data_IF_959701244201
#
_entry.id   IF_959701244201
#
_cell.length_a   1.000
_cell.length_b   1.000
_cell.length_c   1.000
_cell.angle_alpha   90.00
_cell.angle_beta   90.00
_cell.angle_gamma   90.00
#
_symmetry.space_group_name_H-M   'P 1'
#
loop_
_entity.id
_entity.type
_entity.pdbx_description
1 polymer ?
#
# COMPACT_ATOMS: atom_id res chain seq x y z
N UNK A 1 -10.89 3.89 -8.53
CA UNK A 1 -11.40 4.95 -7.53
C UNK A 1 -12.78 4.37 -6.97
N UNK A 2 -13.58 4.02 -6.10
CA UNK A 2 -14.32 3.50 -5.89
C UNK A 2 -15.60 4.86 -6.23
N UNK A 3 -16.70 4.63 -6.87
CA UNK A 3 -17.65 5.40 -7.02
C UNK A 3 -18.17 6.24 -5.76
N UNK A 4 -17.78 7.24 -4.88
CA UNK A 4 -17.82 7.61 -4.35
C UNK A 4 -19.46 8.55 -3.94
N UNK A 5 -20.01 9.03 -5.32
CA UNK A 5 -21.02 9.54 -5.41
C UNK A 5 -22.14 8.85 -5.20
N UNK A 6 -22.21 7.77 -4.65
CA UNK A 6 -23.00 6.32 -4.35
C UNK A 6 -23.11 7.09 -2.69
N UNK A 7 -22.24 7.61 -1.78
CA UNK A 7 -22.23 7.79 -0.35
C UNK A 7 -22.81 8.63 -0.23
N UNK A 8 -23.96 8.77 1.53
CA UNK A 8 -24.55 9.37 1.77
C UNK A 8 -23.57 10.22 2.66
N UNK A 9 -23.61 11.56 1.94
CA UNK A 9 -22.71 13.14 2.29
C UNK A 9 -23.11 13.69 2.90
N UNK A 10 -24.46 13.86 3.67
CA UNK A 10 -25.10 14.49 4.66
C UNK A 10 -24.30 15.00 5.73
N UNK A 11 -24.25 16.19 6.19
CA UNK A 11 -23.82 16.76 7.10
C UNK A 11 -23.91 16.71 8.33
N UNK A 12 -23.58 15.83 9.18
CA UNK A 12 -23.99 15.55 10.49
C UNK A 12 -22.76 14.68 11.11
N UNK A 13 -23.19 13.98 12.55
CA UNK A 13 -22.58 12.89 12.52
C UNK A 13 -23.98 12.03 13.30
N UNK A 14 -23.43 10.40 13.01
CA UNK A 14 -24.11 9.55 13.69
C UNK A 14 -23.57 8.30 14.77
N UNK A 15 -23.71 7.66 15.16
CA UNK A 15 -23.63 6.53 15.78
C UNK A 15 -23.97 5.31 14.66
N UNK A 16 -23.48 4.58 14.23
CA UNK A 16 -23.20 3.38 13.29
C UNK A 16 -23.32 2.12 13.91
N UNK A 17 -22.53 2.41 15.00
CA UNK A 17 -22.50 1.29 15.97
C UNK A 17 -22.15 1.27 17.21
N UNK A 18 -22.76 0.29 18.56
CA UNK A 18 -21.93 0.52 19.64
C UNK A 18 -21.32 -1.06 19.65
N UNK A 19 -19.54 -0.55 20.06
CA UNK A 19 -18.88 -1.98 20.15
C UNK A 19 -19.06 -2.46 21.17
N UNK A 20 -19.89 -2.18 22.27
CA UNK A 20 -19.82 -3.04 23.46
C UNK A 20 -21.77 -3.77 23.04
N UNK A 21 -21.76 -3.96 22.09
CA UNK A 21 -23.41 -4.68 21.77
C UNK A 21 -23.14 -5.86 20.84
N UNK A 22 -22.94 -6.79 20.42
CA UNK A 22 -23.10 -7.99 20.11
C UNK A 22 -24.22 -9.46 20.00
N UNK A 23 -24.66 -9.62 18.95
CA UNK A 23 -25.72 -10.71 18.74
C UNK A 23 -25.01 -12.34 19.27
N UNK A 24 -23.36 -12.36 19.29
CA UNK A 24 -22.59 -13.62 19.46
C UNK A 24 -21.82 -12.70 20.53
N UNK A 25 -21.90 -14.19 21.49
CA UNK A 25 -20.86 -13.73 22.96
C UNK A 25 -19.35 -13.50 22.57
N UNK A 26 -18.75 -12.44 22.61
CA UNK A 26 -17.42 -12.24 22.46
C UNK A 26 -16.99 -12.12 23.33
N UNK A 27 -15.57 -12.93 23.69
CA UNK A 27 -14.33 -12.91 24.87
C UNK A 27 -13.27 -11.71 24.57
N UNK A 28 -13.46 -11.42 23.48
CA UNK A 28 -12.07 -10.41 22.77
C UNK A 28 -12.67 -10.29 21.68
N UNK A 29 -11.79 -9.22 20.64
CA UNK A 29 -11.69 -8.08 19.55
C UNK A 29 -10.58 -7.64 19.17
N UNK A 30 -10.26 -8.36 18.06
CA UNK A 30 -8.87 -7.44 17.37
C UNK A 30 -9.32 -6.11 17.21
N UNK A 31 -8.24 -5.45 16.17
CA UNK A 31 -8.37 -3.96 15.64
C UNK A 31 -9.37 -3.59 14.85
N UNK A 32 -10.54 -2.29 15.39
CA UNK A 32 -12.12 -2.66 14.08
C UNK A 32 -10.89 -1.99 12.96
N UNK A 33 -11.98 -2.40 11.88
CA UNK A 33 -12.02 -2.11 10.58
C UNK A 33 -12.92 -1.07 9.87
N UNK A 34 -13.19 0.17 9.63
CA UNK A 34 -13.95 0.82 8.84
C UNK A 34 -14.47 0.85 7.83
N UNK A 35 -15.49 0.07 6.93
CA UNK A 35 -15.69 0.98 5.51
C UNK A 35 -15.41 1.70 4.60
N UNK A 36 -15.31 1.59 3.44
CA UNK A 36 -14.62 3.00 2.61
C UNK A 36 -15.65 4.15 3.02
N UNK A 37 -17.32 3.75 3.13
CA UNK A 37 -18.61 4.56 3.32
C UNK A 37 -18.43 4.97 4.44
N UNK A 38 -18.09 4.38 5.48
CA UNK A 38 -18.18 4.46 7.08
C UNK A 38 -19.65 4.31 7.40
N UNK A 39 -20.35 3.04 6.83
CA UNK A 39 -21.26 2.74 7.39
C UNK A 39 -21.71 1.33 7.77
N UNK A 40 -20.31 0.41 7.64
CA UNK A 40 -20.21 -0.48 8.62
C UNK A 40 -18.39 -0.56 9.36
N UNK A 41 -18.48 -0.87 10.67
CA UNK A 41 -17.25 -1.16 11.30
C UNK A 41 -17.14 -3.31 11.79
N UNK A 42 -15.99 -3.11 11.25
CA UNK A 42 -15.83 -4.67 11.59
C UNK A 42 -14.65 -5.47 12.35
N UNK A 43 -14.35 -6.38 12.87
CA UNK A 43 -13.40 -6.89 13.75
C UNK A 43 -13.42 -8.26 13.52
N UNK A 44 -12.41 -9.05 13.84
CA UNK A 44 -12.46 -10.39 14.48
C UNK A 44 -12.44 -10.72 15.65
N UNK A 45 -13.64 -11.16 16.12
CA UNK A 45 -14.11 -11.92 17.58
C UNK A 45 -13.64 -12.96 17.76
N UNK A 46 -13.16 -13.43 18.91
CA UNK A 46 -12.97 -14.87 19.58
C UNK A 46 -14.14 -15.16 20.49
N UNK A 47 -15.03 -15.99 20.11
CA UNK A 47 -16.78 -16.29 20.21
C UNK A 47 -16.33 -17.42 21.15
N UNK A 48 -15.60 -18.32 21.50
CA UNK A 48 -15.18 -19.25 22.14
C UNK A 48 -14.29 -20.01 22.19
N UNK A 49 -13.78 -21.55 23.08
CA UNK A 49 -12.49 -22.02 23.04
C UNK A 49 -12.14 -22.67 21.94
N UNK A 50 -10.85 -21.62 20.93
CA UNK A 50 -10.82 -21.93 19.72
C UNK A 50 -11.30 -21.33 18.75
N UNK A 51 -12.43 -20.64 18.93
CA UNK A 51 -13.57 -20.39 17.79
C UNK A 51 -13.56 -18.74 17.63
N UNK A 52 -13.29 -18.41 16.34
CA UNK A 52 -13.45 -16.90 15.94
C UNK A 52 -14.37 -16.74 14.78
N UNK A 53 -15.02 -15.70 14.71
CA UNK A 53 -15.89 -14.99 13.72
C UNK A 53 -15.61 -13.63 13.17
N UNK A 54 -16.33 -12.93 12.28
CA UNK A 54 -15.82 -11.64 12.04
C UNK A 54 -17.44 -11.17 12.82
N UNK A 55 -17.39 -9.98 13.83
CA UNK A 55 -18.19 -8.84 13.95
C UNK A 55 -18.55 -7.63 13.05
N UNK A 56 -19.60 -7.62 12.00
CA UNK A 56 -19.92 -6.40 11.39
C UNK A 56 -21.11 -5.42 12.21
N UNK A 57 -20.86 -4.71 12.35
CA UNK A 57 -22.11 -3.26 13.36
C UNK A 57 -22.45 -4.43 14.56
N UNK A 58 -22.02 -5.04 15.17
CA UNK A 58 -22.63 -5.75 16.30
C UNK A 58 -22.88 -7.52 15.82
N UNK A 59 -23.29 -7.96 14.38
CA UNK A 59 -23.64 -9.14 14.25
C UNK A 59 -22.39 -9.94 13.41
N UNK A 60 -22.28 -10.95 13.96
CA UNK A 60 -21.21 -12.04 13.70
C UNK A 60 -21.76 -13.21 12.40
N UNK A 61 -20.59 -13.04 11.90
CA UNK A 61 -20.53 -13.95 10.53
C UNK A 61 -21.16 -15.43 10.86
N UNK A 62 -21.40 -16.62 9.88
CA UNK A 62 -21.58 -17.63 9.79
C UNK A 62 -21.16 -18.05 8.65
N UNK A 63 -20.49 -19.21 8.98
CA UNK A 63 -19.77 -20.48 10.14
C UNK A 63 -18.77 -19.72 10.79
N UNK A 64 -18.94 -20.31 12.16
CA UNK A 64 -17.23 -19.60 12.73
C UNK A 64 -16.63 -20.68 12.18
N UNK A 65 -15.04 -20.44 12.53
CA UNK A 65 -14.04 -20.49 12.26
C UNK A 65 -12.61 -20.96 13.28
N UNK A 66 -11.88 -21.90 13.15
CA UNK A 66 -10.98 -21.98 13.92
C UNK A 66 -9.58 -21.14 13.92
N UNK A 67 -9.38 -19.96 12.89
CA UNK A 67 -8.72 -18.86 13.11
C UNK A 67 -9.79 -17.97 11.91
N UNK A 68 -9.53 -16.81 11.85
CA UNK A 68 -9.66 -16.07 10.77
C UNK A 68 -8.57 -14.48 10.73
N UNK A 69 -8.02 -13.93 10.20
CA UNK A 69 -6.68 -13.51 9.93
C UNK A 69 -7.08 -11.95 8.80
N UNK A 70 -6.10 -11.30 8.73
CA UNK A 70 -6.38 -10.45 7.91
C UNK A 70 -7.58 -9.50 7.69
N UNK A 71 -8.31 -9.28 8.02
CA UNK A 71 -9.98 -8.94 8.16
C UNK A 71 -9.34 -7.17 7.24
N UNK A 72 -9.63 -7.27 6.08
CA UNK A 72 -9.61 -5.85 5.87
C UNK A 72 -10.88 -5.55 4.68
N UNK A 73 -11.42 -4.08 4.44
CA UNK A 73 -12.39 -3.77 3.32
C UNK A 73 -11.43 -3.41 2.38
N UNK A 74 -12.05 -4.34 1.26
CA UNK A 74 -11.59 -3.75 -0.33
C UNK A 74 -11.93 -2.46 -0.91
N UNK A 75 -11.23 -1.88 -1.49
CA UNK A 75 -11.88 -0.62 -2.21
C UNK A 75 -13.34 -0.11 -2.50
N UNK A 76 -14.01 -1.47 -3.11
CA UNK A 76 -15.14 -1.20 -3.68
C UNK A 76 -16.26 -1.54 -1.91
N UNK A 77 -15.87 -1.71 -0.91
CA UNK A 77 -16.30 -1.93 0.46
C UNK A 77 -16.78 -3.52 0.72
N UNK A 78 -16.35 -4.17 0.19
CA UNK A 78 -16.14 -5.60 0.47
C UNK A 78 -15.56 -5.95 1.64
N UNK A 79 -15.87 -6.63 2.76
CA UNK A 79 -15.30 -7.04 3.51
C UNK A 79 -14.34 -8.82 3.39
N UNK A 80 -12.73 -9.13 3.19
CA UNK A 80 -12.14 -9.94 3.02
C UNK A 80 -11.79 -10.23 4.28
N UNK A 81 -11.40 -11.26 4.41
CA UNK A 81 -10.51 -12.31 5.72
C UNK A 81 -9.96 -13.56 5.11
N UNK A 82 -8.66 -14.14 5.24
CA UNK A 82 -8.40 -15.61 5.48
C UNK A 82 -8.45 -15.79 6.29
N UNK A 83 -9.68 -17.44 6.41
CA UNK A 83 -10.14 -17.74 7.24
C UNK A 83 -9.51 -19.51 7.54
N UNK A 84 -9.15 -19.93 8.54
CA UNK A 84 -8.79 -21.58 8.80
C UNK A 84 -9.51 -22.81 9.06
N UNK A 85 -10.18 -23.59 8.55
CA UNK A 85 -11.17 -24.80 9.43
C UNK A 85 -10.43 -25.97 9.39
N UNK A 86 -10.19 -26.78 10.26
CA UNK A 86 -9.68 -28.32 9.66
C UNK A 86 -8.54 -28.06 9.29
N UNK A 87 -7.59 -27.05 9.24
CA UNK A 87 -6.60 -26.83 9.23
C UNK A 87 -6.47 -26.72 7.62
N UNK A 88 -7.27 -26.32 6.50
CA UNK A 88 -7.18 -25.56 5.34
C UNK A 88 -7.73 -24.05 5.25
N UNK A 89 -7.49 -23.31 4.42
CA UNK A 89 -7.33 -21.74 4.15
C UNK A 89 -8.22 -21.46 3.04
N UNK A 90 -8.93 -20.52 3.42
CA UNK A 90 -10.02 -19.84 2.33
C UNK A 90 -9.84 -18.53 2.35
N UNK A 91 -10.59 -17.62 1.30
CA UNK A 91 -11.03 -16.52 1.58
C UNK A 91 -12.69 -16.31 1.94
N UNK A 92 -12.51 -15.66 3.04
CA UNK A 92 -14.10 -14.96 3.24
C UNK A 92 -14.12 -13.39 2.78
N UNK A 93 -15.40 -13.11 1.75
CA UNK A 93 -15.60 -12.33 1.40
C UNK A 93 -16.96 -12.10 1.78
N UNK A 94 -17.18 -10.99 2.77
CA UNK A 94 -18.66 -10.61 3.35
C UNK A 94 -19.87 -11.79 3.61
N UNK A 95 -18.78 -12.62 4.52
CA UNK A 95 -19.12 -14.14 5.31
C UNK A 95 -19.53 -15.18 3.91
N UNK A 96 -19.15 -14.73 2.73
CA UNK A 96 -19.24 -16.02 1.78
C UNK A 96 -17.59 -16.79 1.78
N UNK A 97 -17.76 -17.88 1.39
CA UNK A 97 -16.04 -18.26 1.43
C UNK A 97 -16.33 -18.49 -0.27
N UNK A 98 -14.39 -18.73 -0.92
CA UNK A 98 -14.29 -18.87 -2.07
C UNK A 98 -14.64 -20.55 -2.09
N UNK A 99 -15.03 -21.02 -3.11
CA UNK A 99 -15.26 -22.76 -3.72
C UNK A 99 -14.01 -23.84 -2.62
N UNK A 100 -12.79 -22.98 -3.36
CA UNK A 100 -11.51 -23.97 -3.50
C UNK A 100 -10.81 -23.49 -2.01
N UNK A 101 -10.32 -24.33 -1.47
CA UNK A 101 -9.13 -24.37 -0.26
C UNK A 101 -7.50 -24.60 -0.48
N UNK A 102 -6.95 -23.97 0.29
CA UNK A 102 -5.56 -24.30 0.15
C UNK A 102 -4.44 -24.60 1.35
N UNK A 103 -3.43 -25.26 1.27
CA UNK A 103 -2.95 -25.37 2.92
C UNK A 103 -2.73 -24.34 3.76
N UNK A 104 -1.87 -22.72 2.79
CA UNK A 104 -1.96 -21.99 3.64
C UNK A 104 -2.10 -20.50 2.99
N UNK A 105 -2.75 -19.73 2.94
CA UNK A 105 -3.08 -18.11 2.38
C UNK A 105 -2.56 -17.29 3.02
N UNK A 106 -2.38 -15.99 2.52
CA UNK A 106 -1.70 -15.25 3.60
C UNK A 106 -1.58 -13.62 1.96
N UNK A 107 -0.95 -12.02 2.65
CA UNK A 107 -0.77 -11.13 2.44
C UNK A 107 -1.83 -10.81 1.22
N UNK A 108 -3.48 -11.16 1.72
CA UNK A 108 -4.36 -10.11 0.69
C UNK A 108 -4.08 -8.92 -0.17
N UNK A 109 -4.50 -8.95 -1.12
CA UNK A 109 -4.49 -7.79 -2.52
C UNK A 109 -6.24 -7.26 -3.21
N UNK A 110 -5.78 -6.35 -3.43
CA UNK A 110 -7.01 -5.75 -3.93
C UNK A 110 -6.12 -5.27 -5.03
N UNK A 111 -7.48 -5.36 -6.50
CA UNK A 111 -7.60 -4.09 -7.71
C UNK A 111 -7.66 -2.77 -6.95
N UNK A 112 -7.63 -1.86 -7.82
CA UNK A 112 -7.36 -0.50 -7.16
C UNK A 112 -8.72 -0.05 -7.02
N UNK A 113 -10.11 -0.61 -8.24
CA UNK A 113 -11.50 -0.58 -8.20
C UNK A 113 -12.01 -1.53 -6.80
N UNK A 114 -11.19 -2.31 -6.62
CA UNK A 114 -11.72 -3.31 -5.54
C UNK A 114 -12.19 -4.71 -6.37
N UNK A 115 -12.52 -4.87 -7.45
CA UNK A 115 -13.50 -5.48 -7.78
C UNK A 115 -12.49 -6.86 -7.83
N UNK A 116 -11.28 -7.23 -7.57
CA UNK A 116 -10.57 -8.01 -7.82
C UNK A 116 -10.02 -8.54 -6.22
N UNK A 117 -9.98 -9.93 -6.09
CA UNK A 117 -9.49 -10.41 -4.35
C UNK A 117 -8.38 -11.37 -4.89
N UNK A 118 -7.04 -10.94 -4.47
CA UNK A 118 -5.88 -11.70 -4.54
C UNK A 118 -5.62 -12.28 -3.58
N UNK A 119 -4.75 -12.86 -3.17
CA UNK A 119 -3.70 -13.39 -1.97
C UNK A 119 -2.48 -14.65 -2.50
N UNK A 120 -1.65 -14.38 -1.56
CA UNK A 120 -0.36 -15.81 -1.56
C UNK A 120 -0.96 -17.07 -1.15
N UNK A 121 -0.58 -17.86 -2.27
CA UNK A 121 -0.99 -19.48 -1.70
C UNK A 121 0.66 -20.14 -1.10
N UNK A 122 0.60 -20.87 -0.15
CA UNK A 122 1.98 -21.58 0.20
C UNK A 122 1.00 -23.32 0.08
N UNK A 123 0.90 -24.23 -0.68
CA UNK A 123 0.78 -25.27 -0.51
C UNK A 123 1.55 -26.39 -1.09
N UNK A 124 1.55 -27.27 -0.35
CA UNK A 124 2.56 -28.43 -0.32
C UNK A 124 4.17 -28.09 -0.38
N UNK A 125 4.78 -27.01 0.58
CA UNK A 125 5.70 -26.55 0.39
C UNK A 125 6.38 -25.79 -1.14
N UNK A 126 5.03 -25.56 -1.96
CA UNK A 126 5.69 -24.50 -2.97
C UNK A 126 4.34 -22.75 -2.83
N UNK A 127 4.89 -22.63 -3.59
CA UNK A 127 3.94 -21.24 -3.22
C UNK A 127 3.94 -20.37 -4.57
N UNK A 128 2.58 -19.26 -4.76
CA UNK A 128 2.56 -18.73 -5.80
C UNK A 128 0.89 -17.55 -5.43
N UNK A 129 0.64 -17.60 -6.64
CA UNK A 129 -0.80 -16.64 -5.94
C UNK A 129 -1.90 -16.92 -6.05
N UNK A 130 -3.19 -17.12 -5.99
CA UNK A 130 -4.81 -17.08 -5.82
C UNK A 130 -5.26 -15.75 -6.65
N UNK A 131 -5.95 -16.13 -7.43
CA UNK A 131 -6.60 -14.55 -7.49
C UNK A 131 -8.38 -15.05 -8.27
N UNK A 132 -9.24 -14.92 -7.31
CA UNK A 132 -10.63 -14.67 -6.99
C UNK A 132 -10.89 -16.29 -7.05
N UNK A 133 -10.30 -16.64 -6.49
CA UNK A 133 -10.17 -18.20 -6.12
C UNK A 133 -9.68 -19.28 -6.67
N UNK A 134 -9.24 -18.72 -8.15
CA UNK A 134 -7.71 -19.48 -8.69
C UNK A 134 -6.38 -19.16 -8.57
N UNK A 135 -5.68 -20.68 -8.34
CA UNK A 135 -4.81 -20.76 -7.95
C UNK A 135 -3.50 -20.47 -9.53
N UNK A 136 -2.65 -20.20 -9.50
CA UNK A 136 -1.26 -20.76 -10.61
C UNK A 136 -1.61 -21.90 -10.66
N UNK A 137 -1.43 -22.10 -12.22
CA UNK A 137 -1.31 -23.60 -12.77
C UNK A 137 0.57 -24.18 -12.00
N UNK A 138 1.38 -22.87 -12.36
CA UNK A 138 2.36 -23.42 -11.66
C UNK A 138 3.15 -22.90 -10.50
N UNK A 139 3.34 -23.36 -9.09
CA UNK A 139 3.97 -23.01 -7.95
C UNK A 139 5.23 -23.37 -8.07
N UNK A 140 5.88 -22.86 -7.57
CA UNK A 140 7.48 -22.85 -7.56
C UNK A 140 8.13 -23.07 -5.80
N UNK A 141 9.33 -23.76 -5.20
CA UNK A 141 9.89 -23.66 -4.20
C UNK A 141 10.32 -22.99 -3.45
N UNK A 142 10.44 -21.95 -4.11
CA UNK A 142 10.48 -20.69 -3.22
C UNK A 142 9.57 -19.21 -4.32
N UNK A 143 8.70 -18.18 -3.50
CA UNK A 143 8.19 -17.00 -4.40
C UNK A 143 7.88 -16.09 -3.22
N UNK A 144 8.31 -14.63 -3.91
CA UNK A 144 8.27 -14.02 -2.66
C UNK A 144 7.98 -12.83 -3.49
N UNK A 145 8.27 -11.10 -2.78
CA UNK A 145 7.83 -10.22 -3.53
C UNK A 145 6.46 -9.93 -4.76
N UNK A 146 5.33 -10.30 -4.28
CA UNK A 146 4.01 -11.14 -4.66
C UNK A 146 3.27 -9.33 -5.30
N UNK A 147 2.87 -9.49 -6.45
CA UNK A 147 2.22 -8.28 -7.36
C UNK A 147 1.24 -8.60 -7.78
N UNK A 148 0.11 -7.67 -7.64
CA UNK A 148 -1.08 -7.87 -8.34
C UNK A 148 -0.92 -6.21 -9.16
N UNK A 149 -1.68 -6.72 -10.51
CA UNK A 149 -1.56 -5.18 -11.49
C UNK A 149 -2.93 -4.64 -10.67
N UNK A 150 -3.03 -3.04 -11.16
CA UNK A 150 -3.65 -1.68 -10.87
C UNK A 150 -4.92 -2.54 -10.96
N UNK A 151 -5.58 -2.69 -11.95
CA UNK A 151 -6.64 -3.65 -12.80
C UNK A 151 -6.78 -4.85 -12.23
N UNK A 152 -6.00 -5.78 -11.74
CA UNK A 152 -6.18 -7.41 -11.10
C UNK A 152 -6.04 -8.13 -12.00
N UNK A 153 -5.96 -7.66 -13.25
CA UNK A 153 -6.02 -9.34 -13.72
C UNK A 153 -4.46 -9.50 -14.62
N UNK A 154 -3.36 -9.34 -13.61
CA UNK A 154 -2.10 -10.00 -14.06
C UNK A 154 -1.54 -9.92 -12.52
N UNK A 155 -0.74 -11.21 -12.29
CA UNK A 155 0.05 -11.45 -10.84
C UNK A 155 1.33 -11.65 -11.22
N UNK A 156 2.63 -10.96 -10.54
CA UNK A 156 3.77 -11.21 -10.81
C UNK A 156 4.74 -11.44 -9.41
N UNK A 157 5.59 -12.47 -9.17
CA UNK A 157 6.39 -12.77 -8.19
C UNK A 157 7.68 -12.86 -8.30
N UNK A 158 9.18 -12.74 -7.04
CA UNK A 158 10.29 -13.50 -7.94
C UNK A 158 10.08 -14.55 -7.63
N UNK A 159 10.29 -15.20 -7.91
CA UNK A 159 10.12 -17.17 -7.88
C UNK A 159 11.73 -17.71 -8.00
N UNK A 160 12.04 -18.84 -7.19
CA UNK A 160 13.09 -19.62 -7.99
C UNK A 160 12.96 -20.82 -8.95
N UNK A 161 13.67 -20.72 -9.88
CA UNK A 161 13.51 -21.71 -10.68
C UNK A 161 14.10 -22.72 -11.03
N UNK A 162 15.75 -22.43 -10.15
CA UNK A 162 16.35 -23.87 -10.05
C UNK A 162 16.58 -24.06 -8.57
N UNK A 163 16.19 -25.28 -8.41
CA UNK A 163 16.36 -26.14 -6.99
C UNK A 163 17.95 -26.01 -6.43
N UNK A 164 17.88 -25.20 -5.30
CA UNK A 164 19.05 -25.07 -4.39
C UNK A 164 19.16 -26.17 -3.41
N UNK A 165 20.61 -26.79 -2.89
CA UNK A 165 20.44 -27.52 -1.99
C UNK A 165 21.31 -26.07 -0.79
N UNK A 166 21.61 -26.76 0.34
CA UNK A 166 22.15 -26.35 1.22
C UNK A 166 23.80 -25.86 0.83
N UNK A 167 24.43 -25.13 1.07
CA UNK A 167 25.86 -24.64 0.73
C UNK A 167 26.03 -24.20 -0.81
N UNK A 168 25.02 -24.96 -1.77
CA UNK A 168 25.23 -24.87 -3.83
C UNK A 168 25.66 -23.02 -3.41
N UNK A 169 26.72 -22.56 -2.78
CA UNK A 169 26.99 -21.00 -2.77
C UNK A 169 27.07 -20.72 -4.87
N UNK A 170 27.99 -21.60 -5.41
CA UNK A 170 28.56 -21.20 -6.72
C UNK A 170 27.03 -21.56 -7.71
N UNK A 171 26.64 -22.75 -7.37
CA UNK A 171 25.24 -22.91 -8.07
C UNK A 171 24.06 -21.69 -7.72
N UNK A 172 24.34 -21.13 -6.85
CA UNK A 172 23.40 -19.51 -6.91
C UNK A 172 24.19 -18.37 -7.32
N UNK A 173 25.02 -18.39 -7.52
CA UNK A 173 26.44 -17.13 -7.98
C UNK A 173 25.92 -17.39 -9.46
N UNK A 174 25.73 -18.74 -10.12
CA UNK A 174 24.94 -18.51 -11.45
C UNK A 174 23.38 -17.97 -11.75
N UNK A 175 22.70 -17.34 -10.70
CA UNK A 175 21.55 -17.31 -10.97
C UNK A 175 20.23 -18.48 -10.88
N UNK A 176 19.45 -18.11 -10.12
CA UNK A 176 18.34 -18.92 -9.38
C UNK A 176 17.18 -18.41 -9.41
N UNK A 177 16.79 -17.36 -9.62
CA UNK A 177 15.72 -16.55 -9.47
C UNK A 177 15.27 -15.58 -10.77
N UNK A 178 13.75 -15.71 -10.85
CA UNK A 178 13.30 -15.26 -12.22
C UNK A 178 12.30 -14.27 -11.59
N UNK A 179 11.01 -13.86 -12.69
CA UNK A 179 9.97 -13.40 -12.73
C UNK A 179 9.09 -14.26 -13.14
N UNK A 180 8.32 -14.61 -12.13
CA UNK A 180 6.85 -15.64 -12.83
C UNK A 180 5.52 -14.29 -13.27
N UNK A 181 5.01 -14.29 -14.20
CA UNK A 181 3.95 -13.28 -14.76
C UNK A 181 3.05 -14.71 -14.94
N UNK A 182 1.89 -14.20 -13.98
CA UNK A 182 0.91 -15.47 -14.22
C UNK A 182 1.08 -16.57 -13.62
N UNK A 183 1.90 -16.78 -13.01
CA UNK A 183 2.81 -18.20 -12.59
C UNK A 183 3.45 -19.06 -13.73
N UNK A 184 3.99 -17.84 -15.08
CA UNK A 184 5.43 -18.61 -15.91
C UNK A 184 6.40 -17.26 -15.65
N UNK A 185 7.18 -18.25 -15.11
CA UNK A 185 8.46 -17.71 -15.15
C UNK A 185 9.69 -17.05 -16.22
N UNK A 186 10.13 -15.99 -16.44
CA UNK A 186 10.65 -15.96 -17.42
C UNK A 186 11.55 -16.68 -17.64
N UNK A 187 12.26 -17.19 -19.24
CA UNK A 187 13.14 -17.86 -19.88
C UNK A 187 14.57 -17.44 -19.41
N UNK A 188 14.99 -16.76 -18.58
CA UNK A 188 16.13 -16.22 -17.52
C UNK A 188 16.04 -16.14 -16.42
N UNK A 189 17.52 -16.62 -15.49
CA UNK A 189 17.99 -16.31 -13.78
C UNK A 189 18.76 -15.48 -13.98
N UNK A 190 18.69 -14.44 -12.65
CA UNK A 190 19.59 -13.82 -12.51
C UNK A 190 19.92 -13.95 -10.35
N UNK A 191 20.98 -13.99 -9.97
CA UNK A 191 21.72 -13.89 -8.91
C UNK A 191 20.46 -13.20 -8.31
N UNK A 192 20.18 -12.71 -7.96
CA UNK A 192 18.80 -12.22 -7.78
C UNK A 192 17.96 -10.99 -8.35
N UNK A 193 16.89 -11.15 -7.83
CA UNK A 193 15.00 -10.57 -8.66
C UNK A 193 14.53 -9.93 -7.18
N UNK A 194 13.75 -8.28 -7.70
CA UNK A 194 13.52 -7.79 -6.29
C UNK A 194 11.95 -6.89 -7.01
N UNK A 195 10.97 -6.84 -6.33
CA UNK A 195 10.05 -5.41 -6.67
C UNK A 195 9.86 -5.61 -8.41
N UNK A 196 8.88 -6.36 -8.57
CA UNK A 196 8.53 -6.65 -9.74
C UNK A 196 7.11 -5.97 -10.30
N UNK A 197 6.78 -5.06 -11.05
CA UNK A 197 6.26 -3.63 -11.51
C UNK A 197 5.26 -3.96 -12.62
N UNK A 198 4.23 -4.08 -12.95
CA UNK A 198 3.70 -3.73 -13.77
C UNK A 198 3.93 -2.51 -14.79
N UNK A 199 3.66 -2.46 -16.40
CA UNK A 199 3.19 -1.59 -17.15
C UNK A 199 1.83 -1.09 -16.77
N UNK A 200 1.84 0.32 -16.88
CA UNK A 200 -0.03 0.52 -16.81
C UNK A 200 -1.06 -0.15 -17.90
N UNK A 201 -0.95 -0.54 -18.86
CA UNK A 201 -1.16 -1.39 -19.55
C UNK A 201 -1.25 -2.88 -19.05
N UNK A 202 -0.73 -3.43 -18.50
CA UNK A 202 -0.21 -4.76 -17.50
C UNK A 202 0.70 -5.55 -18.65
N UNK A 203 1.06 -4.86 -20.08
CA UNK A 203 1.64 -5.66 -21.02
C UNK A 203 2.94 -6.24 -20.94
N UNK A 204 3.49 -5.71 -20.01
CA UNK A 204 5.11 -5.52 -19.61
C UNK A 204 5.73 -5.66 -17.72
N UNK A 205 6.60 -6.42 -17.16
CA UNK A 205 7.08 -6.33 -15.80
C UNK A 205 8.29 -5.89 -15.64
N UNK A 206 8.68 -4.89 -14.92
CA UNK A 206 10.07 -4.36 -14.86
C UNK A 206 10.79 -4.89 -13.51
N UNK A 207 11.80 -5.29 -13.07
CA UNK A 207 12.42 -6.15 -11.76
C UNK A 207 13.70 -4.88 -11.56
N UNK A 208 13.95 -4.96 -10.71
CA UNK A 208 15.30 -5.38 -9.95
C UNK A 208 15.95 -6.01 -10.25
N UNK A 209 17.20 -5.96 -10.53
CA UNK A 209 17.91 -7.50 -10.40
C UNK A 209 19.53 -7.28 -10.03
N UNK A 210 20.28 -8.45 -9.44
CA UNK A 210 21.71 -8.38 -9.33
C UNK A 210 21.90 -9.57 -10.32
N UNK A 211 22.97 -9.13 -11.14
CA UNK A 211 23.59 -9.65 -12.38
C UNK A 211 24.47 -10.57 -11.54
N UNK A 212 25.80 -10.11 -10.92
CA UNK A 212 26.58 -10.54 -10.00
C UNK A 212 26.74 -10.16 -8.64
N UNK A 213 28.02 -10.71 -8.04
CA UNK A 213 28.32 -10.15 -6.52
C UNK A 213 28.39 -8.36 -6.81
N UNK A 214 28.21 -7.31 -7.69
CA UNK A 214 28.36 -6.26 -7.68
C UNK A 214 27.71 -5.52 -8.47
N UNK A 215 27.11 -6.06 -9.47
CA UNK A 215 26.61 -5.35 -10.96
C UNK A 215 24.89 -5.52 -10.48
N UNK A 216 24.20 -4.58 -10.29
CA UNK A 216 22.81 -4.46 -10.55
C UNK A 216 22.50 -3.29 -11.27
N UNK A 217 21.09 -3.68 -12.22
CA UNK A 217 20.30 -3.21 -13.00
C UNK A 217 19.21 -3.24 -13.03
N UNK A 218 18.62 -2.65 -13.89
CA UNK A 218 17.00 -2.93 -13.96
C UNK A 218 16.82 -3.81 -15.55
N UNK A 219 15.86 -4.87 -15.48
CA UNK A 219 15.22 -5.83 -16.27
C UNK A 219 13.64 -5.51 -16.85
N UNK A 220 13.70 -5.14 -17.99
CA UNK A 220 11.89 -5.32 -18.34
C UNK A 220 11.71 -6.28 -18.77
N UNK A 221 11.06 -7.20 -19.00
CA UNK A 221 10.42 -8.68 -20.04
C UNK A 221 11.65 -9.49 -19.95
N UNK A 222 12.47 -9.92 -19.00
CA UNK A 222 13.81 -10.35 -18.72
C UNK A 222 14.77 -10.01 -19.47
N UNK A 223 14.45 -8.99 -20.24
CA UNK A 223 15.68 -8.24 -20.87
C UNK A 223 16.43 -7.26 -19.93
N UNK A 224 17.51 -7.24 -19.47
CA UNK A 224 18.12 -6.65 -18.85
C UNK A 224 18.37 -4.69 -19.28
N UNK A 225 18.75 -3.85 -18.84
CA UNK A 225 19.04 -2.82 -19.53
C UNK A 225 20.44 -2.89 -20.10
N UNK A 226 21.17 -2.00 -20.66
CA UNK A 226 22.26 -1.94 -21.33
C UNK A 226 23.54 -1.33 -20.27
N UNK A 227 23.14 -0.75 -19.22
CA UNK A 227 23.48 -0.17 -18.34
C UNK A 227 23.74 -0.98 -16.67
N UNK A 228 25.16 -0.99 -16.49
CA UNK A 228 25.11 -1.25 -14.97
C UNK A 228 25.14 -0.47 -13.62
N UNK A 229 25.33 -0.28 -12.51
CA UNK A 229 25.10 0.15 -11.51
C UNK A 229 26.06 -0.21 -10.39
N UNK A 230 25.88 0.39 -9.49
CA UNK A 230 26.64 -0.33 -8.28
C UNK A 230 25.20 -0.61 -7.27
N UNK A 231 24.30 0.15 -7.35
CA UNK A 231 23.13 -0.53 -6.86
C UNK A 231 21.81 0.34 -7.72
N UNK A 232 20.55 -0.19 -7.52
CA UNK A 232 19.86 0.30 -7.74
C UNK A 232 18.33 -0.20 -6.92
N UNK A 233 17.04 0.52 -6.87
CA UNK A 233 16.00 1.04 -6.46
C UNK A 233 14.61 0.27 -7.21
N UNK A 234 13.98 -0.08 -6.56
CA UNK A 234 12.67 -0.68 -7.31
C UNK A 234 12.21 0.46 -8.69
N UNK A 235 12.28 -0.09 -9.69
CA UNK A 235 11.65 0.48 -11.01
C UNK A 235 10.06 1.13 -11.25
N UNK A 236 9.58 1.54 -11.63
CA UNK A 236 8.69 2.66 -11.78
C UNK A 236 8.23 2.32 -13.88
N UNK A 237 7.15 2.37 -14.12
CA UNK A 237 6.72 2.73 -15.57
C UNK A 237 6.33 4.22 -15.38
N UNK A 238 7.09 4.84 -16.45
CA UNK A 238 5.91 6.33 -16.72
C UNK A 238 4.60 5.39 -17.14
N UNK A 239 3.73 6.43 -17.24
CA UNK A 239 1.59 5.87 -16.90
C UNK A 239 1.79 5.59 -18.41
N UNK A 240 2.60 6.40 -19.66
CA UNK A 240 1.93 6.18 -21.07
C UNK A 240 2.87 6.07 -22.15
N UNK A 241 4.29 5.91 -21.65
CA UNK A 241 4.94 5.82 -22.98
C UNK A 241 5.64 4.32 -22.27
N UNK A 242 5.47 3.77 -21.38
CA UNK A 242 6.18 2.46 -20.83
C UNK A 242 7.96 2.83 -20.76
N UNK A 243 8.43 3.81 -20.80
CA UNK A 243 9.81 3.93 -20.95
C UNK A 243 9.62 3.82 -18.89
N UNK A 244 11.08 3.20 -18.24
CA UNK A 244 11.37 3.02 -17.25
C UNK A 244 11.62 3.80 -15.97
N UNK A 245 11.85 4.02 -15.01
CA UNK A 245 12.58 5.00 -14.71
C UNK A 245 12.65 4.42 -13.09
N UNK A 246 14.36 4.21 -12.44
CA UNK A 246 14.85 3.72 -11.12
C UNK A 246 15.57 4.66 -10.84
N UNK A 247 16.00 4.67 -9.36
CA UNK A 247 16.95 5.65 -8.53
C UNK A 247 18.15 4.45 -9.14
N UNK A 248 19.20 5.06 -9.05
CA UNK A 248 20.42 4.39 -9.28
C UNK A 248 21.84 4.85 -8.61
N UNK A 249 22.73 4.13 -7.97
CA UNK A 249 23.54 4.50 -7.36
C UNK A 249 24.59 3.90 -8.35
N UNK A 250 25.72 5.74 -8.17
CA UNK A 250 27.04 5.44 -8.98
C UNK A 250 27.61 6.29 -8.57
N UNK A 251 29.21 5.74 -7.88
CA UNK A 251 30.46 6.47 -7.35
C UNK A 251 29.40 6.73 -6.24
N UNK A 252 29.40 6.08 -5.46
CA UNK A 252 28.39 6.29 -3.89
C UNK A 252 27.66 7.21 -3.40
N UNK A 253 26.88 7.90 -4.58
CA UNK A 253 25.98 8.83 -4.81
C UNK A 253 25.25 7.90 -5.25
N UNK A 254 23.37 8.60 -5.15
CA UNK A 254 22.47 8.47 -5.55
C UNK A 254 21.79 9.21 -6.85
N UNK A 255 21.28 8.67 -7.85
CA UNK A 255 20.55 9.74 -8.94
C UNK A 255 19.12 8.91 -9.42
N UNK A 256 18.92 9.74 -10.58
CA UNK A 256 17.99 8.63 -11.43
C UNK A 256 17.96 8.31 -12.97
N UNK A 257 18.06 7.24 -13.14
CA UNK A 257 18.10 7.02 -14.28
C UNK A 257 16.32 6.25 -15.25
N UNK A 258 16.71 6.66 -16.59
CA UNK A 258 15.27 6.46 -17.65
C UNK A 258 16.21 5.23 -18.37
N UNK A 259 15.32 4.35 -18.47
CA UNK A 259 15.85 3.16 -19.53
C UNK A 259 17.35 2.74 -20.07
N UNK A 260 18.03 2.76 -19.04
CA UNK A 260 19.52 2.80 -18.20
C UNK A 260 20.15 4.06 -18.84
N UNK A 261 19.44 5.29 -19.45
CA UNK A 261 20.27 6.66 -19.42
C UNK A 261 19.78 7.41 -17.93
N UNK A 262 21.19 8.02 -17.32
CA UNK A 262 20.69 9.01 -16.15
C UNK A 262 20.37 10.45 -16.73
N UNK A 263 19.21 10.63 -15.95
CA UNK A 263 18.50 11.56 -16.21
C UNK A 263 18.49 12.73 -14.85
N UNK A 264 19.11 12.33 -13.52
CA UNK A 264 18.80 13.33 -12.50
C UNK A 264 20.64 12.79 -11.94
N UNK A 265 21.57 13.49 -12.35
CA UNK A 265 22.87 13.71 -11.82
C UNK A 265 23.02 12.80 -10.56
N UNK A 266 23.99 11.57 -10.68
CA UNK A 266 24.40 11.24 -9.22
C UNK A 266 24.78 12.40 -8.06
N UNK A 267 24.10 12.71 -7.16
CA UNK A 267 24.52 13.80 -6.38
C UNK A 267 23.94 13.71 -4.57
N UNK A 268 22.37 13.24 -4.73
CA UNK A 268 21.94 12.27 -3.15
C UNK A 268 23.02 11.87 -2.44
N UNK A 269 22.35 11.26 -1.43
CA UNK A 269 23.33 10.67 -0.52
C UNK A 269 22.26 9.51 -0.56
N UNK A 270 20.95 9.42 -1.05
CA UNK A 270 19.76 8.99 -0.96
C UNK A 270 18.92 9.24 -1.83
N UNK A 271 18.00 8.15 -2.71
CA UNK A 271 16.84 8.55 -3.82
C UNK A 271 16.37 7.71 -3.58
N UNK A 272 14.83 7.93 -3.32
CA UNK A 272 13.86 6.51 -2.99
C UNK A 272 12.22 6.92 -3.18
N UNK A 273 11.30 6.05 -3.17
CA UNK A 273 9.91 6.36 -3.56
C UNK A 273 9.58 6.94 -4.80
N UNK A 274 10.29 6.78 -6.18
CA UNK A 274 9.22 7.64 -6.69
C UNK A 274 8.74 7.78 -7.16
N UNK A 275 7.56 8.44 -7.76
CA UNK A 275 6.72 8.34 -8.12
C UNK A 275 6.28 9.44 -9.55
N UNK A 276 5.45 9.02 -10.60
CA UNK A 276 4.82 10.02 -11.49
C UNK A 276 3.93 11.29 -11.41
N UNK A 277 3.72 12.10 -11.88
CA UNK A 277 2.48 12.65 -11.42
C UNK A 277 1.45 11.90 -12.53
N UNK A 278 -0.08 11.80 -12.53
CA UNK A 278 -0.75 11.12 -12.82
C UNK A 278 -0.83 11.99 -14.70
N UNK A 279 -0.23 12.76 -15.34
CA UNK A 279 0.02 12.64 -16.33
C UNK A 279 1.50 12.01 -16.89
N UNK A 280 2.25 11.73 -15.97
CA UNK A 280 3.66 11.42 -16.21
C UNK A 280 4.37 12.79 -16.66
N UNK A 281 4.22 14.31 -16.68
CA UNK A 281 4.92 15.07 -17.05
C UNK A 281 5.96 15.70 -15.55
N UNK A 282 5.76 15.34 -14.63
CA UNK A 282 6.43 15.23 -13.48
C UNK A 282 7.02 13.89 -12.73
N UNK A 283 8.46 14.08 -12.36
CA UNK A 283 8.88 13.17 -11.72
C UNK A 283 8.98 13.20 -10.28
N UNK A 284 8.65 12.98 -9.44
CA UNK A 284 9.23 13.09 -7.73
C UNK A 284 9.61 11.97 -7.11
N UNK A 285 10.79 12.29 -6.38
CA UNK A 285 11.17 10.95 -5.62
C UNK A 285 11.35 11.71 -3.94
N UNK A 286 11.02 10.71 -3.00
CA UNK A 286 12.17 11.03 -1.65
C UNK A 286 13.53 11.20 -1.84
N UNK A 287 14.11 12.10 -1.56
CA UNK A 287 15.78 12.37 -1.25
C UNK A 287 16.66 12.49 -0.27
N UNK A 288 17.98 12.49 -0.40
CA UNK A 288 18.91 13.06 0.78
C UNK A 288 19.91 14.03 0.73
N UNK A 289 19.34 15.36 0.17
CA UNK A 289 20.20 16.18 -0.52
C UNK A 289 21.72 16.33 0.23
N UNK A 290 21.23 16.61 1.86
CA UNK A 290 22.45 16.85 2.77
C UNK A 290 22.74 15.34 3.49
N UNK A 291 23.35 15.09 4.14
CA UNK A 291 23.75 13.72 4.85
C UNK A 291 22.92 14.14 6.44
N UNK A 292 21.92 13.47 6.46
CA UNK A 292 20.84 12.95 7.28
C UNK A 292 19.57 14.26 7.58
N UNK A 293 19.82 14.99 5.76
CA UNK A 293 18.45 15.78 5.86
C UNK A 293 18.45 15.06 4.83
N UNK A 294 16.61 15.01 4.93
CA UNK A 294 15.53 14.39 3.76
C UNK A 294 14.41 15.44 3.16
N UNK A 295 14.03 15.66 2.10
CA UNK A 295 12.89 16.59 1.57
C UNK A 295 12.54 15.49 -0.15
N UNK A 296 11.48 15.96 -0.52
CA UNK A 296 11.05 15.32 -1.90
C UNK A 296 11.82 16.76 -2.89
N UNK A 297 12.16 15.59 -4.09
CA UNK A 297 12.92 16.25 -5.18
C UNK A 297 11.77 16.12 -6.27
N UNK A 298 11.25 17.10 -7.13
CA UNK A 298 10.89 17.08 -8.47
C UNK A 298 11.66 17.48 -9.39
N UNK A 299 11.81 16.62 -10.37
CA UNK A 299 12.36 16.71 -11.36
C UNK A 299 13.84 16.85 -11.10
N UNK A 300 14.35 16.08 -10.53
CA UNK A 300 15.64 16.28 -9.54
C UNK A 300 15.99 17.64 -9.04
N UNK A 301 14.93 18.50 -8.79
CA UNK A 301 15.19 19.46 -7.98
C UNK A 301 14.80 19.59 -6.44
N UNK A 302 15.36 19.72 -5.27
CA UNK A 302 15.31 19.06 -4.15
C UNK A 302 14.31 20.26 -3.67
N UNK A 303 13.33 20.34 -2.58
CA UNK A 303 12.70 21.33 -1.82
C UNK A 303 13.73 21.78 -0.97
N UNK A 304 13.19 22.74 -0.58
CA UNK A 304 14.13 23.45 0.43
C UNK A 304 13.82 23.11 1.76
N UNK A 305 12.53 22.77 2.45
CA UNK A 305 11.99 22.42 4.02
C UNK A 305 12.85 20.99 3.65
N UNK A 306 13.52 20.96 4.74
CA UNK A 306 13.99 19.94 4.95
C UNK A 306 13.66 18.91 6.22
N UNK A 307 13.58 18.18 6.75
CA UNK A 307 13.52 17.24 8.03
C UNK A 307 15.14 16.65 8.28
N UNK A 308 14.80 16.54 9.52
CA UNK A 308 16.04 15.32 9.91
C UNK A 308 15.96 13.83 10.40
N UNK A 309 14.50 13.58 10.66
CA UNK A 309 14.53 12.42 10.68
C UNK A 309 13.78 11.16 9.97
N UNK A 310 12.99 11.78 8.88
CA UNK A 310 12.41 10.94 7.87
C UNK A 310 11.67 11.65 7.01
N UNK A 311 11.23 11.55 6.03
CA UNK A 311 10.58 11.70 4.80
C UNK A 311 9.49 10.38 4.33
N UNK A 312 8.50 10.82 4.50
CA UNK A 312 7.51 9.51 3.86
C UNK A 312 6.24 9.94 3.09
N UNK A 313 5.19 8.92 2.61
CA UNK A 313 3.97 8.68 2.52
C UNK A 313 3.74 10.61 1.13
N UNK A 314 4.67 10.25 0.58
CA UNK A 314 4.82 10.92 -1.30
C UNK A 314 3.58 11.14 -1.60
N UNK A 315 2.25 12.24 -2.38
CA UNK A 315 1.33 11.85 -2.95
C UNK A 315 0.88 12.92 -3.62
N UNK A 316 1.08 12.83 -5.13
CA UNK A 316 0.57 14.07 -6.15
C UNK A 316 -1.04 13.93 -5.76
N UNK A 317 -1.16 15.53 -6.44
CA UNK A 317 -2.72 15.91 -6.29
C UNK A 317 -3.68 14.98 -7.51
N UNK A 318 -4.49 14.62 -7.57
CA UNK A 318 -5.27 14.12 -9.05
C UNK A 318 -4.79 14.90 -10.12
N UNK A 319 -4.52 15.93 -10.24
CA UNK A 319 -4.37 16.88 -11.16
C UNK A 319 -3.04 17.21 -11.57
N UNK A 320 -2.13 16.38 -11.19
CA UNK A 320 -0.32 16.43 -10.49
C UNK A 320 0.47 17.62 -10.36
N UNK A 321 -0.53 19.16 -10.02
CA UNK A 321 -0.11 20.21 -10.01
C UNK A 321 0.81 20.47 -8.67
N UNK A 322 0.17 19.86 -8.05
CA UNK A 322 0.69 19.94 -6.34
C UNK A 322 0.96 18.54 -5.82
N UNK A 323 1.97 18.21 -4.79
CA UNK A 323 2.91 17.50 -3.89
C UNK A 323 2.97 17.52 -2.28
N UNK A 324 2.10 16.92 -1.81
CA UNK A 324 2.15 16.47 -0.46
C UNK A 324 3.12 15.02 0.47
N UNK A 325 3.79 15.22 1.60
CA UNK A 325 4.19 14.18 1.90
C UNK A 325 4.28 14.49 3.60
N UNK A 326 4.45 13.34 4.05
CA UNK A 326 4.85 13.37 5.97
C UNK A 326 6.41 14.02 6.25
N UNK A 327 6.52 15.24 7.19
CA UNK A 327 8.21 15.49 7.65
C UNK A 327 8.41 15.14 8.92
N UNK A 328 9.14 14.00 9.08
CA UNK A 328 9.44 14.26 10.83
C UNK A 328 10.78 14.62 11.05
N UNK A 329 10.88 15.91 12.36
CA UNK A 329 11.30 15.98 12.83
C UNK A 329 11.15 16.59 14.38
N UNK A 330 12.61 16.16 14.78
CA UNK A 330 12.43 16.22 16.44
C UNK A 330 11.68 15.53 17.18
N UNK A 331 11.29 14.33 16.60
CA UNK A 331 10.55 13.05 16.81
C UNK A 331 8.83 13.27 16.29
N UNK A 332 8.70 14.72 16.01
CA UNK A 332 7.36 14.82 15.45
C UNK A 332 6.97 14.76 14.17
N UNK A 333 5.64 14.62 13.84
CA UNK A 333 5.67 14.44 12.62
C UNK A 333 4.87 15.97 12.06
N UNK A 334 4.57 16.09 11.05
CA UNK A 334 3.96 16.79 9.73
C UNK A 334 3.95 16.70 8.81
N UNK A 335 2.44 17.06 8.13
CA UNK A 335 2.37 17.04 6.82
C UNK A 335 2.84 18.46 6.08
N UNK A 336 3.82 18.23 4.86
CA UNK A 336 4.01 19.43 4.08
C UNK A 336 3.46 18.85 2.75
N UNK A 337 3.20 20.57 1.91
CA UNK A 337 2.62 20.76 0.72
C UNK A 337 3.38 21.83 0.02
N UNK A 338 3.57 21.57 -1.25
CA UNK A 338 4.32 22.35 -1.96
C UNK A 338 5.30 23.15 -1.39
N UNK A 339 6.50 22.29 -0.89
CA UNK A 339 7.61 23.10 -0.36
C UNK A 339 7.40 23.89 1.07
N UNK A 340 5.91 23.38 1.88
CA UNK A 340 5.95 24.39 2.73
C UNK A 340 5.66 23.13 4.08
N UNK A 341 6.06 23.32 5.02
CA UNK A 341 5.51 22.46 5.99
C UNK A 341 4.30 23.07 7.21
N UNK A 342 3.28 22.77 7.49
CA UNK A 342 2.06 22.58 8.01
C UNK A 342 2.42 23.33 9.51
N UNK A 343 2.24 24.05 10.46
CA UNK A 343 2.38 24.32 11.52
C UNK A 343 1.92 23.55 12.46
N UNK A 344 0.89 22.53 12.60
CA UNK A 344 0.62 21.58 13.39
C UNK A 344 1.93 20.44 13.74
N UNK A 345 2.19 20.52 14.59
CA UNK A 345 3.18 19.21 15.16
C UNK A 345 2.45 17.66 15.74
N UNK A 346 2.43 16.72 15.85
CA UNK A 346 1.88 15.86 16.07
C UNK A 346 3.25 14.27 16.46
N UNK A 347 2.30 13.40 17.31
CA UNK A 347 3.15 12.42 18.09
C UNK A 347 3.20 11.56 16.44
N UNK A 348 1.87 11.47 15.64
CA UNK A 348 2.00 11.07 14.45
C UNK A 348 1.61 10.95 13.38
N UNK A 349 1.15 11.12 12.03
CA UNK A 349 1.06 11.63 10.95
C UNK A 349 0.45 10.34 10.33
N UNK A 350 -0.44 10.45 9.20
CA UNK A 350 -0.81 9.14 8.49
C UNK A 350 -1.09 10.13 7.15
N UNK A 351 -0.76 9.09 6.29
CA UNK A 351 -0.44 9.28 4.47
C UNK A 351 -1.51 10.55 4.40
N UNK A 352 -1.22 12.00 3.64
CA UNK A 352 -1.74 12.62 3.78
C UNK A 352 -2.58 12.82 2.43
N UNK A 353 -3.83 12.75 2.15
CA UNK A 353 -5.16 12.68 0.85
C UNK A 353 -5.25 14.10 0.51
N UNK A 354 -5.17 14.45 -0.87
CA UNK A 354 -5.92 15.37 -1.50
C UNK A 354 -7.20 15.25 -1.84
N UNK A 355 -8.43 15.89 -1.88
CA UNK A 355 -9.35 16.52 -2.38
C UNK A 355 -9.48 16.06 -3.94
N UNK A 356 -10.38 15.51 -4.60
CA UNK A 356 -10.44 15.37 -5.84
C UNK A 356 -10.08 16.41 -6.61
N UNK A 357 -10.26 17.60 -6.00
CA UNK A 357 -10.36 19.00 -7.05
C UNK A 357 -8.74 19.44 -6.57
N UNK A 358 -7.90 18.71 -5.75
CA UNK A 358 -6.72 19.07 -5.75
C UNK A 358 -6.41 20.16 -4.61
N UNK A 359 -7.41 20.83 -4.11
CA UNK A 359 -7.31 22.44 -3.35
C UNK A 359 -7.02 22.11 -1.90
N UNK A 360 -7.52 20.31 -1.44
CA UNK A 360 -8.00 20.61 -0.05
C UNK A 360 -6.64 19.60 0.27
N UNK A 361 -5.80 19.39 1.19
CA UNK A 361 -5.33 18.18 1.59
C UNK A 361 -5.75 17.81 3.44
N UNK A 362 -6.01 16.53 3.75
CA UNK A 362 -6.35 16.25 4.83
C UNK A 362 -5.05 15.22 5.25
N UNK A 363 -5.19 15.05 6.91
CA UNK A 363 -4.68 13.73 7.09
C UNK A 363 -5.15 13.42 8.46
N UNK A 364 -4.90 12.04 8.74
CA UNK A 364 -5.16 11.45 10.37
C UNK A 364 -3.78 11.81 10.92
N UNK A 365 -4.09 12.41 12.37
CA UNK A 365 -3.09 12.56 13.16
C UNK A 365 -3.67 12.44 14.75
N UNK A 366 -2.15 12.10 15.59
CA UNK A 366 -2.35 11.44 16.66
C UNK A 366 -1.36 13.01 17.81
N UNK A 367 -2.00 13.08 18.68
CA UNK A 367 -1.51 13.84 19.65
C UNK A 367 -2.28 13.60 21.16
N UNK A 368 -1.05 13.22 21.79
CA UNK A 368 -1.13 12.74 23.54
C UNK A 368 -2.64 11.67 23.51
N UNK A 369 -2.30 10.77 22.85
CA UNK A 369 -3.36 9.51 22.30
C UNK A 369 -4.13 9.67 21.94
N UNK A 370 -4.87 10.64 21.47
CA UNK A 370 -6.15 11.04 21.16
C UNK A 370 -5.67 11.21 19.24
N UNK A 371 -6.44 10.96 18.15
CA UNK A 371 -6.70 10.84 16.92
C UNK A 371 -7.62 12.07 16.81
N UNK A 372 -7.22 12.37 15.18
CA UNK A 372 -8.51 13.53 14.93
C UNK A 372 -7.85 13.81 13.48
N UNK A 373 -9.02 14.25 12.47
CA UNK A 373 -8.29 14.78 11.30
C UNK A 373 -7.90 15.86 11.16
N UNK A 374 -6.97 16.38 10.49
CA UNK A 374 -6.32 17.70 10.18
C UNK A 374 -6.84 17.86 8.31
N UNK A 375 -7.36 19.11 8.10
CA UNK A 375 -7.51 19.65 6.94
C UNK A 375 -6.55 20.63 6.97
N UNK A 376 -5.84 21.01 5.69
CA UNK A 376 -4.53 22.02 5.64
C UNK A 376 -3.91 22.79 6.90
N UNK A 377 -3.96 22.08 7.84
CA UNK A 377 -3.17 22.21 8.75
C UNK A 377 -4.08 22.56 10.00
N UNK A 378 -5.72 22.86 10.20
CA UNK A 378 -6.04 23.00 10.55
C UNK A 378 -7.00 21.34 11.90
N UNK A 379 -6.91 21.56 12.25
CA UNK A 379 -7.50 20.47 13.19
C UNK A 379 -9.36 20.12 13.58
N UNK A 380 -9.94 19.09 13.09
CA UNK A 380 -11.64 18.97 13.43
C UNK A 380 -11.97 19.83 14.59
N UNK A 381 -10.98 19.33 15.58
CA UNK A 381 -11.32 20.09 17.17
C UNK A 381 -11.95 19.18 17.81
N UNK A 382 -12.21 17.86 17.31
CA UNK A 382 -12.96 16.53 18.36
C UNK A 382 -11.58 15.91 18.11
N UNK A 383 -11.45 14.91 19.43
CA UNK A 383 -10.37 14.26 19.70
C UNK A 383 -11.04 12.59 19.82
N UNK A 384 -10.73 11.59 19.15
CA UNK A 384 -10.90 10.20 19.07
C UNK A 384 -10.17 9.10 19.74
N UNK A 385 -10.90 8.02 20.27
CA UNK A 385 -9.97 7.05 20.82
C UNK A 385 -9.43 6.34 19.94
N UNK A 386 -10.02 5.82 18.58
CA UNK A 386 -9.42 5.65 17.32
C UNK A 386 -10.39 6.50 16.38
N UNK A 387 -9.28 6.38 15.39
CA UNK A 387 -9.87 7.59 13.91
C UNK A 387 -9.25 7.04 12.55
N UNK A 388 -9.97 6.52 11.55
CA UNK A 388 -9.41 5.92 10.06
C UNK A 388 -8.85 7.50 9.56
N UNK A 389 -8.32 6.99 7.83
CA UNK A 389 -8.06 7.66 7.16
C UNK A 389 -9.20 8.48 6.88
N UNK A 390 -9.06 9.90 6.55
CA UNK A 390 -10.22 10.52 5.92
C UNK A 390 -10.80 10.72 4.58
N UNK A 391 -11.33 10.70 3.98
CA UNK A 391 -12.29 10.75 2.58
C UNK A 391 -12.99 11.89 2.32
N UNK A 392 -12.79 12.95 1.40
CA UNK A 392 -13.21 13.70 0.69
C UNK A 392 -14.76 13.41 -0.04
N UNK A 393 -15.50 14.31 -0.28
CA UNK A 393 -16.82 14.73 -1.20
C UNK A 393 -16.08 14.30 -2.80
N UNK A 394 -16.99 13.84 -3.54
CA UNK A 394 -16.71 13.98 -4.76
C UNK A 394 -16.18 15.55 -5.44
N UNK A 395 -16.63 16.53 -4.75
CA UNK A 395 -16.48 17.96 -4.79
C UNK A 395 -15.71 18.05 -4.33
N UNK A 396 -14.81 18.12 -3.06
CA UNK A 396 -13.98 18.25 -2.09
C UNK A 396 -14.82 19.16 -0.95
N UNK A 397 -15.91 19.33 -1.30
CA UNK A 397 -16.01 20.22 -0.70
C UNK A 397 -16.43 19.84 1.26
N UNK A 398 -17.08 18.66 1.28
CA UNK A 398 -16.79 17.75 2.84
C UNK A 398 -15.90 17.04 3.10
N UNK A 399 -15.48 16.18 4.38
CA UNK A 399 -14.87 15.28 4.88
C UNK A 399 -15.29 14.51 5.58
N UNK A 400 -15.52 13.03 5.51
CA UNK A 400 -15.77 11.87 5.92
C UNK A 400 -15.05 11.53 7.07
N UNK A 401 -15.39 11.79 8.27
CA UNK A 401 -14.51 11.28 8.65
C UNK A 401 -15.48 10.12 9.87
N UNK A 402 -14.25 8.79 10.06
CA UNK A 402 -14.55 7.93 10.52
C UNK A 402 -14.21 7.39 11.78
N UNK A 403 -14.53 7.39 13.22
CA UNK A 403 -13.82 7.17 14.56
C UNK A 403 -14.81 6.65 15.22
N UNK A 404 -13.98 6.46 16.41
CA UNK A 404 -14.45 5.42 17.47
C UNK A 404 -13.94 6.54 18.64
N UNK A 405 -15.57 6.56 19.37
CA UNK A 405 -14.99 7.71 21.07
C UNK A 405 -16.10 6.64 22.31
N UNK A 406 -15.39 6.41 23.23
CA UNK A 406 -16.57 5.64 24.16
C UNK A 406 -16.56 4.76 23.90
N UNK A 407 -16.58 3.76 22.99
CA UNK A 407 -16.69 2.47 22.65
C UNK A 407 -18.00 2.58 21.49
N UNK A 408 -18.50 3.73 21.11
CA UNK A 408 -19.15 3.85 19.75
C UNK A 408 -18.73 4.11 18.55
N UNK A 409 -18.60 3.30 17.76
CA UNK A 409 -18.25 4.03 16.10
C UNK A 409 -19.06 4.83 15.42
N UNK A 410 -18.74 5.97 15.18
CA UNK A 410 -19.02 7.33 14.58
C UNK A 410 -18.87 7.71 13.31
N UNK A 411 -20.02 7.94 12.36
CA UNK A 411 -19.62 8.60 10.99
C UNK A 411 -19.83 9.95 11.35
N UNK A 412 -19.32 10.47 10.93
CA UNK A 412 -19.14 12.63 10.68
C UNK A 412 -18.27 13.04 9.02
N UNK A 413 -19.74 13.27 9.08
CA UNK A 413 -19.73 14.22 7.66
C UNK A 413 -19.29 15.82 7.84
N UNK A 414 -18.46 16.39 7.70
CA UNK A 414 -18.27 17.87 8.10
C UNK A 414 -17.90 18.81 6.58
N UNK A 415 -18.64 19.87 6.51
CA UNK A 415 -17.84 20.78 5.26
C UNK A 415 -16.53 21.32 5.51
N UNK A 416 -15.62 21.30 4.65
CA UNK A 416 -13.90 21.78 4.86
C UNK A 416 -14.21 23.05 5.00
N UNK A 417 -14.50 23.48 4.55
CA UNK A 417 -14.61 25.17 5.23
C UNK A 417 -14.45 25.63 6.80
N UNK A 418 -15.89 24.73 7.39
CA UNK A 418 -16.04 24.69 8.76
C UNK A 418 -14.66 24.29 9.64
N UNK A 419 -13.62 23.45 9.25
CA UNK A 419 -12.79 23.19 9.83
C UNK A 419 -11.75 23.93 9.97
N UNK A 420 -11.44 24.57 8.72
CA UNK A 420 -10.15 25.41 7.85
C UNK A 420 -10.32 26.76 8.54
N UNK A 421 -11.68 27.08 8.55
CA UNK A 421 -12.36 28.68 9.33
C UNK A 421 -12.69 29.56 8.01
#
# INVERSE_FOLDING_TARGET
MSDYSAWDWGVGSRTVADLNECDCDVEWREENQASPDGEQVAAVVKTGEGEFSVCVNGSCWEPRYERIWYLRYSPDGRLAGLANDQGDWTMCVDGEQWDETYGFLFNTMFSKDGSVIACCVADSMTYGMVVDGVAWENLYANANNFHLSEDGQKTAAVVQTIPLGQAEVFKFKEGIYSVAVDGEAWDVNFVNVWSPRFSADNSSVAAQVRLNLFDYTIVVDGKPWNAIFNQVWEPLFHPKSKSVVAPVRLSGKWGMAQDGKVIWQPSFFQVWQQQFSPSGDKLAAIVCPEYGRWTLAVDGKPWNTTFGDMVMDMTFSPDGTRLAALGKQDEKWTVFVDDRAWGGQYDMCFAPVFSPDGKHVAARVEKKGKYTIAVDGREYGQGFDQCFDPSFSPDGSKVLIRAIAGGKYMRIVEPVAKIIG
#
